data_IF_065541161346
#
_entry.id   IF_065541161346
#
_cell.length_a   1.000
_cell.length_b   1.000
_cell.length_c   1.000
_cell.angle_alpha   90.00
_cell.angle_beta   90.00
_cell.angle_gamma   90.00
#
_symmetry.space_group_name_H-M   'P 1'
#
loop_
_entity.id
_entity.type
_entity.pdbx_description
1 polymer ?
#
# COMPACT_ATOMS: atom_id res chain seq x y z
N UNK A 1 -5.28 6.58 31.09
CA UNK A 1 -6.27 7.02 30.23
C UNK A 1 -6.63 6.08 28.91
N UNK A 2 -8.35 5.65 29.08
CA UNK A 2 -8.81 4.63 27.98
C UNK A 2 -8.47 5.13 26.69
N UNK A 3 -7.37 4.17 26.01
CA UNK A 3 -7.71 4.44 24.43
C UNK A 3 -9.25 4.72 24.25
N UNK A 4 -9.66 5.47 23.53
CA UNK A 4 -11.33 5.35 23.22
C UNK A 4 -10.44 4.50 21.47
N UNK A 5 -11.88 3.54 21.86
CA UNK A 5 -11.64 2.97 20.11
C UNK A 5 -11.85 3.85 19.20
N UNK A 6 -11.23 4.16 18.45
CA UNK A 6 -11.38 5.09 17.52
C UNK A 6 -11.21 4.12 15.84
N UNK A 7 -12.98 4.16 15.50
CA UNK A 7 -13.21 3.18 14.27
C UNK A 7 -12.07 3.53 13.11
N UNK A 8 -11.44 2.78 12.44
CA UNK A 8 -10.59 2.54 11.63
C UNK A 8 -9.23 3.23 11.74
N UNK A 9 -9.01 3.21 12.56
CA UNK A 9 -7.63 3.98 12.86
C UNK A 9 -6.43 3.22 12.19
N UNK A 10 -5.55 4.41 11.70
CA UNK A 10 -4.47 3.87 10.75
C UNK A 10 -5.20 3.82 9.43
N UNK A 11 -6.59 4.58 9.05
CA UNK A 11 -7.10 4.31 7.83
C UNK A 11 -6.66 4.86 6.77
N UNK A 12 -7.43 5.60 5.33
CA UNK A 12 -7.46 5.99 4.88
C UNK A 12 -8.45 5.75 3.40
N UNK A 13 -8.87 6.74 3.11
CA UNK A 13 -9.91 7.09 1.53
C UNK A 13 -8.93 7.55 0.58
N UNK A 14 -9.17 6.82 -0.80
CA UNK A 14 -8.41 7.94 -1.80
C UNK A 14 -9.79 7.35 -2.63
N UNK A 15 -10.33 8.96 -3.37
CA UNK A 15 -11.09 8.90 -3.98
C UNK A 15 -11.45 10.07 -5.16
N UNK A 16 -11.73 10.11 -6.46
CA UNK A 16 -12.31 11.31 -7.10
C UNK A 16 -13.11 11.95 -6.74
N UNK A 17 -14.20 11.59 -6.33
CA UNK A 17 -15.27 12.53 -5.58
C UNK A 17 -15.04 12.83 -3.70
N UNK A 18 -15.75 14.42 -3.44
CA UNK A 18 -15.74 14.53 -2.34
C UNK A 18 -16.47 13.68 -1.75
N UNK A 19 -16.23 13.47 -0.93
CA UNK A 19 -17.39 12.32 0.20
C UNK A 19 -17.54 13.85 1.48
N UNK A 20 -17.20 14.97 1.55
CA UNK A 20 -16.82 15.78 2.71
C UNK A 20 -16.20 15.45 4.08
N UNK A 21 -16.57 15.69 4.90
CA UNK A 21 -15.93 15.02 6.38
C UNK A 21 -16.02 13.90 6.51
N UNK A 22 -15.46 13.01 6.76
CA UNK A 22 -14.59 11.27 7.41
C UNK A 22 -14.27 11.70 8.83
N UNK A 23 -15.26 10.79 9.84
CA UNK A 23 -14.97 11.28 11.23
C UNK A 23 -13.33 10.95 11.33
N UNK A 24 -13.01 11.94 12.36
CA UNK A 24 -11.39 11.55 12.67
C UNK A 24 -10.17 11.82 12.00
N UNK A 25 -10.79 11.86 10.10
CA UNK A 25 -9.75 12.21 9.13
C UNK A 25 -9.61 13.24 9.06
N UNK A 26 -8.05 13.46 9.02
CA UNK A 26 -7.89 14.80 7.98
C UNK A 26 -7.99 14.72 5.95
N UNK A 27 -8.44 16.15 5.35
CA UNK A 27 -9.06 15.56 4.21
C UNK A 27 -8.12 16.63 3.42
N UNK A 28 -7.15 16.51 2.47
CA UNK A 28 -6.60 16.88 1.62
C UNK A 28 -7.13 16.66 -0.10
N UNK A 29 -7.25 17.74 -0.84
CA UNK A 29 -6.76 17.49 -2.35
C UNK A 29 -5.28 16.98 -2.70
N UNK A 30 -5.30 16.10 -3.68
CA UNK A 30 -3.99 15.68 -4.62
C UNK A 30 -4.17 17.16 -5.39
N UNK A 31 -2.66 16.60 -5.80
CA UNK A 31 -2.20 17.69 -7.44
C UNK A 31 -3.20 16.95 -8.83
N UNK A 32 -3.47 15.58 -8.82
CA UNK A 32 -4.17 15.17 -9.78
C UNK A 32 -5.55 15.53 -9.34
N UNK A 33 -6.22 16.13 -8.84
CA UNK A 33 -7.77 16.18 -7.90
C UNK A 33 -8.09 15.24 -7.42
N UNK A 34 -7.49 14.28 -7.19
CA UNK A 34 -8.06 13.05 -6.51
C UNK A 34 -8.13 13.90 -5.01
N UNK A 35 -9.16 13.10 -3.97
CA UNK A 35 -9.15 13.12 -2.71
C UNK A 35 -8.97 12.35 -2.21
N UNK A 36 -7.85 13.17 -0.86
CA UNK A 36 -7.19 11.86 0.22
C UNK A 36 -7.50 12.31 1.76
N UNK A 37 -8.16 11.35 2.37
CA UNK A 37 -8.43 11.11 3.55
C UNK A 37 -7.41 10.57 4.48
N UNK A 38 -7.16 10.42 5.90
CA UNK A 38 -6.14 9.69 6.62
C UNK A 38 -6.60 10.45 7.72
N UNK A 39 -5.80 9.73 8.91
CA UNK A 39 -6.02 9.58 9.99
C UNK A 39 -4.26 10.00 10.23
N UNK A 40 -3.62 10.69 11.74
CA UNK A 40 -2.61 10.43 12.13
C UNK A 40 -2.08 9.48 13.20
N UNK A 41 -3.02 8.45 12.93
CA UNK A 41 -2.25 7.12 13.62
C UNK A 41 -0.97 6.66 13.70
N UNK A 42 -0.65 6.77 11.90
CA UNK A 42 0.62 6.20 11.44
C UNK A 42 1.12 6.78 10.73
N UNK A 43 2.16 7.00 10.96
CA UNK A 43 3.31 7.60 9.63
C UNK A 43 2.81 7.93 8.43
N UNK A 44 2.96 9.10 7.86
CA UNK A 44 2.64 9.23 6.30
C UNK A 44 3.74 10.03 6.09
N UNK A 45 4.50 9.79 5.04
CA UNK A 45 5.37 10.85 4.00
C UNK A 45 4.80 10.78 2.79
N UNK A 46 5.42 11.95 1.98
CA UNK A 46 4.83 12.69 1.18
C UNK A 46 5.91 13.05 0.38
N UNK A 47 5.91 13.23 -1.20
CA UNK A 47 6.69 13.95 -2.04
C UNK A 47 5.99 14.43 -3.69
N UNK A 48 5.88 16.05 -4.04
CA UNK A 48 5.79 15.92 -5.17
C UNK A 48 6.60 16.81 -5.75
N UNK A 49 6.44 16.61 -7.25
CA UNK A 49 7.32 17.43 -8.48
C UNK A 49 6.79 18.48 -8.71
N UNK A 50 7.05 19.57 -9.82
CA UNK A 50 6.73 20.43 -10.67
C UNK A 50 5.61 20.29 -11.69
N UNK A 51 5.91 18.65 -12.13
CA UNK A 51 5.12 18.10 -13.08
C UNK A 51 4.16 17.78 -13.15
N UNK A 52 3.62 17.85 -11.46
CA UNK A 52 2.60 17.02 -10.93
C UNK A 52 2.58 15.64 -10.55
N UNK A 53 4.01 15.31 -10.75
CA UNK A 53 4.26 13.80 -10.13
C UNK A 53 4.28 13.64 -8.67
N UNK A 54 3.27 13.08 -8.06
CA UNK A 54 3.89 12.65 -6.71
C UNK A 54 3.88 11.53 -6.36
N UNK A 55 4.15 11.13 -4.59
CA UNK A 55 4.06 9.96 -4.43
C UNK A 55 3.99 10.17 -2.77
N UNK A 56 2.70 9.36 -2.22
CA UNK A 56 2.37 8.87 -0.66
C UNK A 56 2.79 7.65 -0.32
N UNK A 57 3.34 7.52 0.84
CA UNK A 57 3.76 6.53 1.57
C UNK A 57 3.20 6.43 2.74
N UNK A 58 3.00 5.69 3.21
CA UNK A 58 1.86 5.76 4.45
C UNK A 58 1.93 4.18 5.00
N UNK A 59 2.24 4.17 6.71
CA UNK A 59 2.56 3.29 7.32
C UNK A 59 3.70 2.91 8.04
N UNK A 60 4.32 2.04 8.78
CA UNK A 60 6.03 1.52 9.08
C UNK A 60 6.52 1.17 8.23
N UNK A 61 8.25 1.34 7.58
CA UNK A 61 8.57 0.97 6.83
C UNK A 61 10.36 1.18 6.95
N UNK A 62 10.80 0.08 6.37
CA UNK A 62 12.10 0.56 6.31
C UNK A 62 13.51 0.02 5.50
N UNK A 63 13.99 0.01 4.74
CA UNK A 63 14.69 -0.62 3.84
C UNK A 63 15.84 -1.51 3.62
N UNK A 64 15.81 -2.90 3.59
CA UNK A 64 17.08 -3.46 3.54
C UNK A 64 17.96 -3.30 2.55
N UNK A 65 17.82 -2.06 1.67
CA UNK A 65 18.83 -2.40 0.03
C UNK A 65 20.12 -1.93 0.86
N UNK A 66 20.86 -1.98 0.13
CA UNK A 66 22.68 -1.65 0.12
C UNK A 66 22.57 0.06 0.11
N UNK A 67 21.56 0.90 -0.65
CA UNK A 67 21.33 2.30 -0.83
C UNK A 67 20.30 2.73 0.50
N UNK A 68 20.02 1.83 1.13
CA UNK A 68 18.63 2.08 1.79
C UNK A 68 19.83 2.35 4.03
N UNK A 69 21.25 2.67 3.20
CA UNK A 69 21.19 3.92 4.50
C UNK A 69 20.75 5.00 3.89
N UNK A 70 20.33 5.56 2.76
CA UNK A 70 19.86 6.86 2.85
C UNK A 70 18.25 6.95 3.39
N UNK A 71 17.82 7.45 3.86
CA UNK A 71 16.53 7.55 4.11
C UNK A 71 15.41 7.18 3.17
N UNK A 72 14.53 6.08 3.59
CA UNK A 72 13.59 5.79 2.77
C UNK A 72 12.28 6.21 1.72
N UNK A 73 12.37 7.70 1.74
CA UNK A 73 11.65 8.51 1.80
C UNK A 73 10.88 8.93 0.75
N UNK A 74 9.47 9.48 0.95
CA UNK A 74 9.05 9.74 -0.71
C UNK A 74 9.22 10.48 -1.48
N UNK A 75 10.14 11.61 -1.04
CA UNK A 75 11.37 11.71 -2.00
C UNK A 75 12.02 11.08 -2.66
N UNK A 76 13.19 10.30 -1.93
CA UNK A 76 13.62 9.44 -2.97
C UNK A 76 12.98 8.13 -3.61
N UNK A 77 11.61 7.95 -3.43
CA UNK A 77 11.37 6.81 -3.99
C UNK A 77 10.33 7.52 -5.83
N UNK A 78 9.77 9.13 -5.41
CA UNK A 78 9.40 9.58 -6.51
C UNK A 78 10.67 9.76 -7.87
N UNK A 79 11.85 9.77 -7.12
CA UNK A 79 12.96 10.23 -7.80
C UNK A 79 13.10 9.06 -9.00
N UNK A 80 13.39 7.92 -7.78
CA UNK A 80 13.48 6.42 -8.44
C UNK A 80 12.30 6.27 -9.44
N UNK A 81 11.18 6.72 -8.95
CA UNK A 81 10.07 6.25 -9.99
C UNK A 81 9.84 7.01 -11.66
N UNK A 82 10.49 8.52 -11.32
CA UNK A 82 10.52 9.53 -12.19
C UNK A 82 11.76 8.95 -13.62
N UNK A 83 12.90 8.35 -12.85
CA UNK A 83 13.86 7.93 -13.42
C UNK A 83 13.26 6.78 -14.28
N UNK A 84 12.75 5.67 -13.63
CA UNK A 84 12.34 4.52 -14.53
C UNK A 84 11.71 3.87 -13.24
N UNK A 85 10.04 3.39 -13.42
CA UNK A 85 9.32 2.24 -12.65
C UNK A 85 10.07 0.85 -12.28
N UNK A 86 11.02 0.50 -13.21
CA UNK A 86 11.48 -0.81 -12.46
C UNK A 86 12.78 -0.43 -11.55
N UNK A 87 13.55 0.79 -11.10
CA UNK A 87 14.04 1.08 -10.57
C UNK A 87 13.24 0.99 -8.84
N UNK A 88 12.23 1.70 -8.83
CA UNK A 88 11.39 2.11 -8.15
C UNK A 88 10.56 0.76 -7.39
N UNK A 89 10.35 -0.03 -8.51
CA UNK A 89 10.09 -1.41 -8.19
C UNK A 89 10.66 -2.24 -7.30
N UNK A 90 12.14 -2.31 -8.41
CA UNK A 90 13.59 -2.71 -7.43
C UNK A 90 13.99 -2.70 -5.72
N UNK A 91 13.50 -1.23 -6.01
CA UNK A 91 13.89 -0.51 -4.45
C UNK A 91 12.56 -1.56 -3.48
N UNK A 92 11.12 -1.89 -3.78
CA UNK A 92 10.33 -2.16 -3.26
C UNK A 92 10.22 -3.57 -2.88
N UNK A 93 11.61 -4.53 -3.75
CA UNK A 93 11.64 -5.97 -3.24
C UNK A 93 12.67 -5.64 -2.10
N UNK A 94 13.01 -4.83 -1.52
CA UNK A 94 13.86 -4.50 -0.63
C UNK A 94 12.78 -4.07 1.00
N UNK A 95 12.03 -3.19 0.40
CA UNK A 95 11.05 -2.53 1.23
C UNK A 95 10.76 -3.49 2.35
N UNK A 96 10.51 -3.75 3.59
CA UNK A 96 10.03 -4.12 4.46
C UNK A 96 9.42 -3.73 5.61
N UNK A 97 8.24 -3.93 6.06
CA UNK A 97 7.21 -3.38 6.91
C UNK A 97 5.75 -3.56 6.57
N UNK A 98 4.79 -2.61 6.85
CA UNK A 98 3.64 -2.45 6.85
C UNK A 98 2.79 -0.81 6.60
N UNK A 99 3.11 -1.11 5.23
CA UNK A 99 3.41 0.26 4.41
C UNK A 99 1.62 0.24 3.01
N UNK A 100 1.83 1.46 2.48
CA UNK A 100 1.04 1.20 1.31
C UNK A 100 1.50 2.25 0.70
N UNK A 101 1.61 2.71 -1.02
CA UNK A 101 2.13 3.67 -1.66
C UNK A 101 0.92 4.31 -2.62
N UNK A 102 0.91 5.51 -2.65
CA UNK A 102 0.25 6.39 -4.06
C UNK A 102 0.94 6.76 -4.72
N UNK A 103 1.36 6.28 -5.86
CA UNK A 103 2.00 6.94 -7.30
C UNK A 103 1.34 7.32 -7.92
N UNK A 104 1.66 8.46 -8.12
CA UNK A 104 0.96 9.40 -9.73
C UNK A 104 2.27 10.19 -10.37
N UNK A 105 2.25 9.32 -11.55
CA UNK A 105 3.61 9.63 -12.71
C UNK A 105 3.17 9.73 -13.79
N UNK A 106 3.41 11.00 -14.65
CA UNK A 106 3.12 10.93 -15.86
C UNK A 106 1.47 10.55 -16.16
N UNK A 107 0.83 11.21 -15.44
CA UNK A 107 -0.84 11.39 -15.70
C UNK A 107 -1.55 10.09 -15.07
N UNK A 108 -0.76 9.13 -14.80
CA UNK A 108 -1.36 7.80 -14.60
C UNK A 108 -0.86 7.24 -12.54
N UNK A 109 -1.96 7.34 -11.98
CA UNK A 109 -2.02 6.80 -10.33
C UNK A 109 -1.79 5.00 -10.04
N UNK A 110 -0.89 4.71 -9.45
CA UNK A 110 -1.05 3.48 -9.20
C UNK A 110 -0.94 3.24 -7.39
N UNK A 111 -1.40 2.48 -6.95
CA UNK A 111 -1.59 2.04 -5.68
C UNK A 111 -0.27 0.41 -5.39
N UNK A 112 -0.03 0.40 -3.96
CA UNK A 112 0.58 -0.46 -3.99
C UNK A 112 0.48 -1.21 -2.47
N UNK A 113 0.99 -1.91 -2.32
CA UNK A 113 0.81 -2.31 -0.62
C UNK A 113 1.87 -3.26 0.03
N UNK A 114 1.99 -3.64 0.92
CA UNK A 114 3.44 -4.26 1.62
C UNK A 114 3.35 -5.60 0.61
N UNK A 115 4.17 -5.71 1.06
CA UNK A 115 5.16 -7.29 0.60
C UNK A 115 3.82 -8.76 0.86
N UNK A 116 2.97 -8.62 2.04
CA UNK A 116 2.51 -9.66 2.29
C UNK A 116 0.71 -9.13 2.82
N UNK A 117 0.27 -7.84 2.38
CA UNK A 117 -1.02 -7.25 2.35
C UNK A 117 -1.62 -6.72 3.72
N UNK A 118 -0.11 -6.74 4.58
CA UNK A 118 -0.90 -6.22 6.07
C UNK A 118 -1.42 -4.67 6.07
N UNK A 119 -0.70 -3.66 5.36
CA UNK A 119 -1.80 -2.90 5.21
C UNK A 119 -2.82 -3.00 4.02
N UNK A 120 -3.86 -3.34 3.93
CA UNK A 120 -5.05 -3.94 3.33
C UNK A 120 -5.55 -2.71 2.10
N UNK A 121 -5.72 -2.60 1.24
CA UNK A 121 -6.52 -1.74 0.22
C UNK A 121 -7.24 -2.13 0.03
N UNK A 122 -8.87 -2.26 0.05
CA UNK A 122 -9.79 -2.63 -0.65
C UNK A 122 -10.46 -1.65 -1.72
N UNK A 123 -10.48 -2.14 -3.06
CA UNK A 123 -11.22 -1.04 -4.31
C UNK A 123 -12.47 -1.09 -4.56
N UNK A 124 -13.12 -0.02 -5.42
CA UNK A 124 -14.30 -0.26 -6.19
C UNK A 124 -14.13 -0.63 -7.89
N UNK A 125 -14.01 -1.92 -8.54
CA UNK A 125 -14.32 -2.28 -9.46
C UNK A 125 -15.09 -1.25 -10.89
N UNK A 126 -16.08 -1.06 -10.30
CA UNK A 126 -17.26 0.46 -10.72
C UNK A 126 -16.87 1.70 -10.61
N UNK A 127 -16.37 1.92 -9.22
CA UNK A 127 -16.07 3.40 -8.86
C UNK A 127 -15.19 3.99 -8.27
N UNK A 128 -14.43 5.30 -8.66
CA UNK A 128 -12.96 5.54 -8.43
C UNK A 128 -12.75 5.29 -6.80
N UNK A 129 -13.03 4.84 -5.99
CA UNK A 129 -12.75 4.51 -4.87
C UNK A 129 -12.09 3.22 -4.49
N UNK A 130 -11.12 3.61 -3.44
CA UNK A 130 -10.23 2.94 -2.28
C UNK A 130 -10.02 3.35 -0.72
N UNK A 131 -9.92 2.49 0.04
CA UNK A 131 -10.49 2.80 1.27
C UNK A 131 -9.10 1.23 2.55
N UNK A 132 -8.28 1.69 3.01
CA UNK A 132 -7.82 0.66 4.01
C UNK A 132 -8.79 -0.30 4.87
N UNK A 133 -10.19 -0.27 4.95
CA UNK A 133 -10.79 -0.93 5.89
C UNK A 133 -12.29 -1.33 4.33
N UNK A 134 -12.74 -2.20 4.86
CA UNK A 134 -13.93 -3.09 3.66
C UNK A 134 -15.19 -2.04 4.32
N UNK A 135 -15.28 -2.23 5.33
CA UNK A 135 -16.75 -1.39 5.91
C UNK A 135 -16.53 0.28 5.99
N UNK A 136 -14.97 0.51 5.82
CA UNK A 136 -14.86 1.98 5.80
C UNK A 136 -15.12 2.36 4.16
N UNK A 137 -15.13 1.72 3.15
CA UNK A 137 -15.42 1.68 2.22
C UNK A 137 -16.52 1.71 1.95
N UNK A 138 -17.25 0.73 2.08
CA UNK A 138 -18.85 0.94 1.91
C UNK A 138 -19.72 1.39 2.90
N UNK A 139 -19.03 2.12 3.59
CA UNK A 139 -19.71 3.22 4.67
C UNK A 139 -19.89 4.98 3.64
N UNK A 140 -19.25 4.85 2.99
CA UNK A 140 -18.68 6.12 1.88
C UNK A 140 -19.14 6.05 1.15
N UNK A 141 -19.15 4.96 0.22
CA UNK A 141 -19.63 4.19 -1.01
C UNK A 141 -20.29 3.38 -0.83
N UNK A 142 -21.53 3.09 -0.37
CA UNK A 142 -22.25 1.72 -0.69
C UNK A 142 -22.61 1.03 -1.68
N UNK A 143 -22.00 -0.43 -1.83
CA UNK A 143 -22.33 -1.78 -2.40
C UNK A 143 -22.71 -2.56 -1.72
N UNK A 144 -23.81 -3.61 -3.02
CA UNK A 144 -24.31 -4.40 -2.44
C UNK A 144 -23.62 -5.88 -2.20
N UNK A 145 -24.31 -6.15 -1.12
CA UNK A 145 -23.86 -7.64 -0.87
C UNK A 145 -23.98 -8.39 -1.63
N UNK A 146 -23.07 -9.36 -2.10
CA UNK A 146 -22.89 -10.78 -2.15
C UNK A 146 -24.00 -11.67 -2.10
N UNK A 147 -25.19 -12.01 -3.25
CA UNK A 147 -26.59 -13.02 -2.80
C UNK A 147 -25.37 -14.07 -2.07
N UNK A 148 -26.65 -14.98 -1.68
CA UNK A 148 -26.06 -16.55 -0.74
C UNK A 148 -25.12 -17.59 -1.88
N UNK A 149 -25.55 -17.26 -2.96
CA UNK A 149 -24.94 -18.36 -4.15
C UNK A 149 -23.52 -18.36 -4.31
N UNK A 150 -22.78 -16.46 -3.83
CA UNK A 150 -21.34 -16.84 -3.87
C UNK A 150 -21.01 -16.67 -2.36
N UNK A 151 -21.47 -17.31 -1.21
CA UNK A 151 -20.90 -17.97 -0.14
C UNK A 151 -20.24 -18.82 -0.24
N UNK A 152 -19.94 -19.70 -1.41
CA UNK A 152 -19.51 -20.76 -1.62
C UNK A 152 -18.09 -20.46 -1.91
N UNK A 153 -17.90 -18.72 -2.07
CA UNK A 153 -16.61 -18.53 -2.64
C UNK A 153 -15.84 -18.07 -1.44
N UNK A 154 -16.38 -18.73 0.18
CA UNK A 154 -15.49 -18.68 1.01
C UNK A 154 -14.66 -19.66 1.35
N UNK A 155 -13.14 -19.15 1.55
CA UNK A 155 -12.25 -20.12 1.98
C UNK A 155 -11.99 -20.81 3.47
N UNK A 156 -12.66 -19.62 3.93
CA UNK A 156 -12.98 -20.38 5.61
C UNK A 156 -13.91 -18.77 6.16
N UNK A 157 -14.65 -18.99 7.25
CA UNK A 157 -15.55 -18.36 8.24
C UNK A 157 -15.26 -16.85 7.93
N UNK A 158 -14.11 -16.42 7.57
CA UNK A 158 -13.84 -14.73 7.65
C UNK A 158 -12.47 -14.83 6.46
N UNK A 159 -12.44 -15.39 5.44
CA UNK A 159 -11.83 -15.40 4.22
C UNK A 159 -12.16 -15.61 3.01
N UNK A 160 -12.06 -14.91 1.71
CA UNK A 160 -12.14 -14.73 0.93
C UNK A 160 -11.38 -15.67 -0.36
N UNK A 161 -11.68 -16.05 -1.07
CA UNK A 161 -10.99 -16.43 -2.27
C UNK A 161 -10.42 -15.34 -2.89
N UNK A 162 -8.91 -15.19 -2.97
CA UNK A 162 -8.30 -14.75 -4.33
C UNK A 162 -8.58 -12.96 -3.55
N UNK A 163 -9.09 -11.88 -4.76
CA UNK A 163 -9.46 -10.53 -4.49
C UNK A 163 -11.03 -10.44 -3.47
N UNK A 164 -11.60 -11.27 -3.84
CA UNK A 164 -13.44 -11.68 -3.54
C UNK A 164 -13.20 -10.66 -2.07
N UNK A 165 -14.69 -9.86 -2.00
CA UNK A 165 -15.05 -9.22 -0.46
C UNK A 165 -16.45 -9.74 -0.38
N UNK A 166 -17.03 -10.12 0.69
CA UNK A 166 -18.57 -9.93 0.50
C UNK A 166 -19.78 -8.77 -0.21
N UNK A 167 -18.60 -7.94 -1.09
CA UNK A 167 -19.66 -6.75 -1.61
C UNK A 167 -18.95 -6.90 -2.63
N UNK A 168 -20.16 -6.91 -3.95
CA UNK A 168 -20.59 -7.10 -5.57
C UNK A 168 -19.18 -5.40 -5.65
N UNK A 169 -18.76 -5.79 -6.79
CA UNK A 169 -17.62 -4.80 -7.48
C UNK A 169 -16.49 -4.65 -6.25
N UNK A 170 -16.82 -4.94 -4.97
CA UNK A 170 -15.74 -4.56 -4.21
C UNK A 170 -13.96 -5.82 -4.26
N UNK A 171 -13.07 -5.52 -4.37
CA UNK A 171 -11.66 -5.94 -4.31
C UNK A 171 -10.87 -6.07 -3.46
N UNK A 172 -10.23 -7.03 -2.99
CA UNK A 172 -9.32 -6.87 -2.04
C UNK A 172 -7.64 -6.58 -2.58
N UNK A 173 -6.59 -5.56 -2.91
CA UNK A 173 -5.49 -5.74 -3.41
C UNK A 173 -4.57 -6.63 -2.74
N UNK A 174 -4.57 -7.83 -3.68
CA UNK A 174 -3.54 -8.97 -3.27
C UNK A 174 -1.89 -8.63 -3.58
N UNK A 175 -1.33 -8.92 -2.38
CA UNK A 175 0.15 -9.02 -2.26
C UNK A 175 1.02 -9.44 -3.73
N UNK A 176 1.96 -7.91 -3.63
CA UNK A 176 2.79 -8.51 -4.83
C UNK A 176 1.73 -7.77 -6.21
N UNK A 177 0.84 -7.42 -6.04
CA UNK A 177 -0.02 -6.46 -7.15
C UNK A 177 -0.09 -5.04 -6.68
N UNK A 178 -0.01 -4.07 -7.97
CA UNK A 178 -0.11 -2.76 -7.76
C UNK A 178 -1.89 -2.66 -8.84
N UNK A 179 -2.60 -1.42 -7.99
CA UNK A 179 -3.86 -1.48 -8.73
C UNK A 179 -3.51 -0.33 -9.41
N UNK A 180 -3.91 -0.30 -10.89
CA UNK A 180 -3.77 0.85 -11.64
C UNK A 180 -5.78 1.71 -11.87
N UNK A 181 -5.38 2.55 -10.76
CA UNK A 181 -6.30 3.62 -10.71
C UNK A 181 -7.41 4.02 -11.95
N UNK A 182 -6.55 4.32 -12.67
CA UNK A 182 -7.61 4.93 -14.06
C UNK A 182 -8.71 3.71 -14.35
N UNK A 183 -7.77 2.45 -14.80
CA UNK A 183 -8.43 1.37 -15.28
C UNK A 183 -9.14 0.21 -14.19
N UNK A 184 -8.67 0.81 -12.86
CA UNK A 184 -9.44 -0.38 -12.03
C UNK A 184 -9.25 -1.90 -11.90
N UNK A 185 -7.65 -2.08 -12.32
CA UNK A 185 -6.77 -3.24 -12.63
C UNK A 185 -6.19 -3.33 -11.63
N UNK A 186 -5.91 -4.68 -11.52
CA UNK A 186 -4.77 -5.37 -11.11
C UNK A 186 -3.44 -5.88 -12.03
N UNK A 187 -2.40 -5.25 -11.70
CA UNK A 187 -0.95 -6.11 -12.01
C UNK A 187 -0.39 -6.32 -11.08
N UNK A 188 0.47 -7.76 -11.45
CA UNK A 188 1.01 -8.79 -10.51
C UNK A 188 2.82 -7.77 -11.03
N UNK A 189 3.60 -6.87 -9.81
CA UNK A 189 4.44 -6.72 -10.28
C UNK A 189 5.64 -7.09 -9.65
N UNK A 190 5.72 -8.46 -8.71
CA UNK A 190 6.38 -9.06 -8.14
C UNK A 190 5.76 -10.49 -8.05
N UNK A 191 6.99 -11.48 -7.81
CA UNK A 191 8.05 -11.70 -8.97
C UNK A 191 8.06 -11.29 -10.15
N UNK A 192 9.03 -10.38 -10.86
CA UNK A 192 8.99 -10.32 -12.12
C UNK A 192 9.71 -11.48 -13.29
N UNK A 193 10.84 -11.77 -12.66
CA UNK A 193 11.87 -12.35 -13.06
C UNK A 193 12.06 -13.65 -12.29
N UNK A 194 12.62 -14.73 -12.86
CA UNK A 194 13.05 -15.98 -12.04
C UNK A 194 13.66 -15.89 -10.79
N UNK A 195 13.79 -16.70 -10.01
CA UNK A 195 14.57 -15.95 -8.52
C UNK A 195 15.74 -16.00 -9.03
N UNK A 196 16.56 -14.83 -8.19
CA UNK A 196 17.95 -14.32 -8.65
C UNK A 196 19.08 -15.49 -7.81
N UNK A 197 18.27 -16.10 -6.44
CA UNK A 197 18.92 -16.52 -5.92
C UNK A 197 19.04 -18.49 -5.98
N UNK A 198 18.80 -18.67 -7.15
CA UNK A 198 18.14 -20.02 -7.28
C UNK A 198 19.18 -20.96 -7.04
N UNK A 199 20.55 -20.65 -8.18
CA UNK A 199 21.60 -21.06 -8.19
C UNK A 199 23.13 -20.73 -7.27
N UNK A 200 22.49 -19.63 -6.66
CA UNK A 200 23.32 -19.21 -5.09
C UNK A 200 24.07 -20.61 -4.16
N UNK A 201 24.76 -21.05 -3.39
CA UNK A 201 24.62 -21.65 -2.83
C UNK A 201 24.28 -21.38 -1.45
N UNK A 202 24.33 -22.06 -0.29
CA UNK A 202 23.64 -22.31 1.02
C UNK A 202 23.79 -21.30 1.27
N UNK A 203 25.56 -20.98 1.90
CA UNK A 203 25.72 -19.44 2.97
C UNK A 203 25.98 -18.52 1.78
N UNK A 204 25.78 -18.18 0.80
CA UNK A 204 25.75 -16.93 0.21
C UNK A 204 24.18 -16.55 0.40
N UNK A 205 23.31 -17.49 0.13
CA UNK A 205 21.65 -17.11 0.54
C UNK A 205 21.49 -16.90 2.09
N UNK A 206 22.14 -17.35 3.06
CA UNK A 206 22.12 -16.65 4.60
C UNK A 206 22.73 -15.56 4.63
N UNK A 207 23.84 -15.34 3.85
CA UNK A 207 24.77 -13.94 3.90
C UNK A 207 23.68 -13.01 3.63
N UNK A 208 23.89 -13.14 2.31
CA UNK A 208 22.30 -12.35 1.68
C UNK A 208 21.02 -12.18 2.97
N UNK A 209 20.43 -12.82 2.71
CA UNK A 209 18.99 -12.77 4.11
C UNK A 209 19.43 -11.93 5.43
N UNK A 210 20.77 -12.23 6.01
CA UNK A 210 20.91 -12.00 7.23
C UNK A 210 22.11 -10.31 6.93
N UNK A 211 22.22 -9.86 5.86
CA UNK A 211 22.52 -8.89 5.10
C UNK A 211 21.52 -7.68 5.27
N UNK A 212 20.13 -8.08 4.61
CA UNK A 212 19.20 -7.43 4.29
C UNK A 212 18.12 -7.31 5.51
N UNK A 213 18.13 -8.12 6.40
CA UNK A 213 17.34 -8.42 7.87
C UNK A 213 18.11 -7.23 8.80
N UNK A 214 19.53 -7.36 8.84
CA UNK A 214 20.10 -6.67 9.73
C UNK A 214 19.95 -4.72 9.47
N UNK A 215 19.76 -4.44 7.87
CA UNK A 215 20.03 -3.53 7.14
C UNK A 215 18.62 -2.63 7.72
N UNK A 216 17.52 -3.32 7.25
CA UNK A 216 16.21 -3.36 8.08
C UNK A 216 15.81 -3.08 9.39
N UNK A 217 16.14 -4.05 9.94
CA UNK A 217 16.53 -3.63 11.34
C UNK A 217 16.78 -2.53 11.89
N UNK A 218 18.06 -2.03 11.94
CA UNK A 218 18.84 -0.93 12.21
C UNK A 218 17.77 0.25 11.97
N UNK A 219 17.44 -0.44 10.27
CA UNK A 219 16.84 1.57 9.99
C UNK A 219 15.26 1.46 10.79
N UNK A 220 15.00 0.45 10.79
CA UNK A 220 13.49 0.39 11.46
C UNK A 220 13.75 1.44 13.20
N UNK A 221 14.51 0.59 13.68
CA UNK A 221 14.79 0.81 15.26
C UNK A 221 14.88 2.18 15.09
N UNK A 222 16.22 2.35 14.33
CA UNK A 222 16.35 3.94 14.22
C UNK A 222 14.92 4.99 14.25
N UNK A 223 14.52 4.17 12.93
CA UNK A 223 12.88 5.56 12.55
C UNK A 223 11.70 5.44 13.81
N UNK A 224 11.44 4.08 14.46
CA UNK A 224 11.15 3.98 15.72
C UNK A 224 11.02 3.58 16.91
N UNK A 225 11.90 4.33 17.56
CA UNK A 225 12.64 4.23 18.88
C UNK A 225 11.24 3.91 19.87
N UNK A 226 10.14 4.21 19.68
CA UNK A 226 8.98 3.38 20.56
C UNK A 226 8.83 2.65 20.35
N UNK A 227 9.15 1.47 19.87
CA UNK A 227 8.86 -0.29 19.42
C UNK A 227 9.37 -1.44 20.02
N UNK A 228 9.97 -0.21 20.55
CA UNK A 228 11.27 -1.63 21.31
C UNK A 228 11.24 -1.52 23.15
#
# INVERSE_FOLDING_TARGET
MTQKNVPFAGGFVLSSRDFGSIAHFGKRALPNGLWWWSDSFVDEDQASAENGDFLIIRGHWASGSEGGKDDPSAYRFLRLAQESIELFEGELDYLCGRYLIVLHLHGKTWIYNDAIGNRTVYYSADQPIAASHLHLLNQVSPHELLSNSLKNARVAEYQWAADLTPYKEVRHLLPNHKLNWGERETVRFYPREANPFYQWDSESKYAEIERVWRAAQSQYFDRYPRIA
#
